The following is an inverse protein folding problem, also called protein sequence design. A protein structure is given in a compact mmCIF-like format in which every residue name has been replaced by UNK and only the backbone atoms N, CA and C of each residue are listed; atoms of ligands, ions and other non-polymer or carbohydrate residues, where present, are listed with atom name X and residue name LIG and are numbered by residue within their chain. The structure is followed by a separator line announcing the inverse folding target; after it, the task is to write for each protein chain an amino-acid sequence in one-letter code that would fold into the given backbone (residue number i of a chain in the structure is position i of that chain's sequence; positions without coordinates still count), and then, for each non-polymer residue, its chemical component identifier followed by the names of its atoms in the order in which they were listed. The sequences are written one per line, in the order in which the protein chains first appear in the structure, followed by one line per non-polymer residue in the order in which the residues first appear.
data_IF_556768892125
#
_entry.id   IF_556768892125
#
_cell.length_a   1.000
_cell.length_b   1.000
_cell.length_c   1.000
_cell.angle_alpha   90.00
_cell.angle_beta   90.00
_cell.angle_gamma   90.00
#
_symmetry.space_group_name_H-M   'P 1'
#
loop_
_entity.id
_entity.type
_entity.pdbx_description
1 polymer ?
#
# COMPACT_ATOMS: atom_id res chain seq x y z
N UNK A 1 1.37 6.80 -23.99
CA UNK A 1 1.67 5.98 -25.12
C UNK A 1 3.17 6.27 -25.21
N UNK A 2 4.01 5.62 -25.09
CA UNK A 2 5.41 6.36 -25.50
C UNK A 2 5.78 5.85 -26.69
N UNK A 3 6.33 6.96 -27.54
CA UNK A 3 6.40 6.70 -29.15
C UNK A 3 8.00 5.64 -28.99
N UNK A 4 7.73 4.28 -29.53
CA UNK A 4 8.62 2.86 -29.98
C UNK A 4 9.17 4.04 -30.98
N UNK A 5 9.90 5.16 -30.77
CA UNK A 5 10.88 5.22 -32.43
C UNK A 5 12.30 5.35 -31.57
N UNK A 6 12.78 4.25 -31.39
CA UNK A 6 14.06 4.11 -31.91
C UNK A 6 14.92 2.59 -31.19
N UNK A 7 13.96 1.83 -31.70
CA UNK A 7 14.56 -0.26 -31.18
C UNK A 7 15.30 -0.23 -32.38
N UNK A 8 16.73 0.14 -32.61
CA UNK A 8 16.95 -0.90 -33.82
C UNK A 8 16.94 -2.21 -33.15
N UNK A 9 16.99 -3.57 -34.06
CA UNK A 9 16.86 -5.09 -33.84
C UNK A 9 18.02 -5.59 -32.99
N UNK A 10 17.44 -5.29 -31.14
CA UNK A 10 17.78 -5.76 -30.49
C UNK A 10 17.16 -7.43 -30.69
N UNK A 11 18.10 -8.42 -31.07
CA UNK A 11 18.63 -9.96 -31.02
C UNK A 11 17.25 -10.21 -29.47
N UNK A 12 16.26 -10.66 -29.72
CA UNK A 12 15.73 -11.03 -28.05
C UNK A 12 16.50 -12.12 -27.23
N UNK A 13 17.67 -12.58 -27.94
CA UNK A 13 18.39 -13.26 -26.76
C UNK A 13 19.49 -12.26 -26.01
N UNK A 14 19.31 -10.91 -26.52
CA UNK A 14 19.88 -10.14 -25.47
C UNK A 14 19.22 -8.71 -24.72
N UNK A 15 18.15 -9.72 -25.26
CA UNK A 15 16.87 -8.69 -24.00
C UNK A 15 17.10 -9.03 -22.40
N UNK A 16 17.32 -7.99 -21.66
CA UNK A 16 16.67 -8.35 -19.86
C UNK A 16 15.43 -8.80 -19.84
N UNK A 17 15.27 -9.96 -19.49
CA UNK A 17 14.23 -10.33 -18.48
C UNK A 17 13.92 -9.85 -17.40
N UNK A 18 13.13 -8.64 -17.02
CA UNK A 18 12.76 -7.97 -15.26
C UNK A 18 11.42 -8.47 -14.82
N UNK A 19 12.07 -9.47 -14.01
CA UNK A 19 11.25 -10.15 -13.13
C UNK A 19 11.63 -9.54 -11.40
N UNK A 20 12.66 -8.84 -11.32
CA UNK A 20 12.65 -8.11 -9.84
C UNK A 20 11.46 -7.30 -8.93
N UNK A 21 10.99 -6.48 -9.92
CA UNK A 21 9.84 -5.95 -9.58
C UNK A 21 8.44 -6.61 -9.98
N UNK A 22 7.18 -6.68 -9.15
CA UNK A 22 6.29 -7.30 -8.77
C UNK A 22 5.16 -6.65 -9.81
N UNK A 23 5.84 -5.72 -11.04
CA UNK A 23 4.72 -4.83 -11.57
C UNK A 23 3.54 -6.02 -12.31
N UNK A 24 2.64 -5.64 -11.65
CA UNK A 24 1.43 -6.37 -12.21
C UNK A 24 0.53 -6.22 -13.93
N UNK A 25 1.41 -5.95 -14.75
CA UNK A 25 0.97 -5.66 -16.11
C UNK A 25 0.31 -7.24 -16.77
N UNK A 26 0.07 -8.66 -16.10
CA UNK A 26 -0.45 -9.48 -16.12
C UNK A 26 -1.75 -9.11 -17.05
N UNK A 27 -2.60 -8.36 -16.14
CA UNK A 27 -4.18 -8.18 -15.74
C UNK A 27 -4.22 -6.82 -16.99
N UNK A 28 -2.93 -6.26 -17.70
CA UNK A 28 -3.50 -5.27 -18.69
C UNK A 28 -4.27 -5.84 -19.50
N UNK A 29 -4.60 -7.06 -20.56
CA UNK A 29 -5.08 -7.59 -21.13
C UNK A 29 -6.92 -8.00 -20.66
N UNK A 30 -6.87 -8.12 -19.47
CA UNK A 30 -8.06 -8.38 -18.71
C UNK A 30 -9.05 -6.95 -18.77
N UNK A 31 -8.19 -6.08 -18.20
CA UNK A 31 -8.80 -4.95 -18.14
C UNK A 31 -9.29 -4.05 -20.00
N UNK A 32 -8.19 -4.52 -20.60
CA UNK A 32 -8.75 -3.69 -21.78
C UNK A 32 -10.25 -4.44 -22.54
N UNK A 33 -9.99 -6.00 -22.24
CA UNK A 33 -11.39 -6.79 -22.49
C UNK A 33 -12.54 -5.79 -21.74
N UNK A 34 -12.62 -5.38 -21.17
CA UNK A 34 -14.02 -4.97 -20.16
C UNK A 34 -14.30 -3.71 -21.12
N UNK A 35 -13.37 -3.04 -21.76
CA UNK A 35 -13.65 -2.26 -22.32
C UNK A 35 -14.24 -0.79 -22.23
N UNK A 36 -15.41 -0.03 -22.42
CA UNK A 36 -15.90 1.10 -21.84
C UNK A 36 -16.84 1.02 -20.34
N UNK A 37 -16.62 0.31 -19.97
CA UNK A 37 -17.34 0.21 -18.70
C UNK A 37 -16.53 0.34 -17.88
N UNK A 38 -15.26 0.39 -17.71
CA UNK A 38 -14.01 1.52 -16.54
C UNK A 38 -13.42 2.23 -17.03
N UNK A 39 -14.58 3.41 -18.11
CA UNK A 39 -14.08 4.33 -18.43
C UNK A 39 -14.49 5.25 -17.76
N UNK A 40 -13.27 6.16 -16.86
CA UNK A 40 -13.41 7.25 -15.92
C UNK A 40 -13.36 8.51 -17.06
N UNK A 41 -14.56 9.41 -16.47
CA UNK A 41 -14.61 10.71 -16.65
C UNK A 41 -14.65 11.45 -15.85
N UNK A 42 -13.77 12.23 -15.66
CA UNK A 42 -13.44 13.68 -14.52
C UNK A 42 -13.93 15.02 -15.36
N UNK A 43 -14.35 16.04 -14.90
CA UNK A 43 -14.48 17.21 -16.13
C UNK A 43 -13.50 17.90 -15.02
N UNK A 44 -13.42 19.64 -15.58
CA UNK A 44 -12.35 20.21 -15.47
C UNK A 44 -12.95 20.73 -13.84
N UNK A 45 -13.84 20.46 -13.25
CA UNK A 45 -14.03 21.19 -12.14
C UNK A 45 -14.32 20.13 -10.74
N UNK A 46 -14.35 19.19 -11.40
CA UNK A 46 -14.49 18.25 -10.45
C UNK A 46 -13.33 17.35 -9.47
N UNK A 47 -13.92 17.27 -8.04
CA UNK A 47 -12.41 16.83 -7.44
C UNK A 47 -11.57 18.01 -7.02
N UNK A 48 -11.37 19.56 -6.82
CA UNK A 48 -11.24 20.85 -6.52
C UNK A 48 -10.96 20.88 -5.05
N UNK A 49 -11.89 20.85 -4.51
CA UNK A 49 -11.92 20.75 -2.99
C UNK A 49 -10.53 19.65 -2.44
N UNK A 50 -10.18 20.45 -1.13
CA UNK A 50 -9.96 19.56 -0.19
C UNK A 50 -10.30 18.41 0.38
N UNK A 51 -11.45 18.83 0.54
CA UNK A 51 -12.46 17.68 1.47
C UNK A 51 -13.13 16.98 0.96
N UNK A 52 -13.53 16.25 1.02
CA UNK A 52 -13.95 14.40 0.36
C UNK A 52 -15.48 14.57 1.11
N UNK A 53 -15.42 14.20 2.12
CA UNK A 53 -16.58 14.06 3.45
C UNK A 53 -15.74 14.71 4.74
N UNK A 54 -16.48 15.96 5.13
CA UNK A 54 -15.82 16.30 7.09
C UNK A 54 -16.05 16.04 7.99
N UNK A 55 -17.46 15.24 7.52
CA UNK A 55 -18.09 14.01 8.95
C UNK A 55 -17.03 12.85 9.12
N UNK A 56 -16.53 12.24 7.99
CA UNK A 56 -16.02 11.15 8.45
C UNK A 56 -14.26 11.65 9.23
N UNK A 57 -14.08 10.27 9.40
CA UNK A 57 -13.08 9.84 10.30
C UNK A 57 -11.46 10.50 9.17
N UNK A 58 -12.02 10.06 8.63
CA UNK A 58 -11.01 9.90 7.10
C UNK A 58 -11.29 11.12 6.03
N UNK A 59 -11.33 12.28 6.20
CA UNK A 59 -11.80 13.32 5.77
C UNK A 59 -11.43 13.75 4.31
N UNK A 60 -10.67 12.98 3.50
CA UNK A 60 -10.03 12.86 2.41
C UNK A 60 -10.40 11.48 1.37
N UNK A 61 -11.22 10.75 2.26
CA UNK A 61 -11.66 9.37 2.13
C UNK A 61 -13.39 10.28 0.76
N UNK A 62 -13.11 9.52 -0.54
CA UNK A 62 -14.27 9.75 -1.37
C UNK A 62 -15.38 8.90 -0.79
N UNK A 63 -16.58 9.38 -0.64
CA UNK A 63 -17.98 8.32 0.09
C UNK A 63 -18.13 7.53 -1.21
N UNK A 64 -17.79 7.47 -2.33
CA UNK A 64 -18.10 6.07 -3.43
C UNK A 64 -17.02 5.28 -3.38
N UNK A 65 -15.69 5.40 -2.76
CA UNK A 65 -15.08 4.27 -2.61
C UNK A 65 -14.91 3.81 -1.44
N UNK A 66 -15.44 4.89 -0.57
CA UNK A 66 -15.49 3.61 1.04
C UNK A 66 -16.93 2.62 0.85
N UNK A 67 -17.35 2.78 0.02
CA UNK A 67 -18.96 2.05 -0.37
C UNK A 67 -18.22 0.89 -1.31
N UNK A 68 -17.08 1.32 -1.76
CA UNK A 68 -17.01 0.19 -2.97
C UNK A 68 -16.22 -0.79 -2.40
N UNK A 69 -15.11 -0.23 -1.55
CA UNK A 69 -14.23 -1.21 -0.52
C UNK A 69 -14.89 -2.00 0.22
N UNK A 70 -16.42 -1.42 1.10
CA UNK A 70 -17.34 -2.52 1.87
C UNK A 70 -17.86 -3.07 0.88
N UNK A 71 -18.65 -3.66 -0.44
CA UNK A 71 -19.16 -4.13 -1.38
C UNK A 71 -18.15 -5.22 -1.80
N UNK A 72 -17.11 -4.75 -1.79
CA UNK A 72 -15.85 -5.61 -2.67
C UNK A 72 -15.69 -6.78 -1.63
N UNK A 73 -15.02 -6.11 -0.38
CA UNK A 73 -14.84 -6.94 1.08
C UNK A 73 -16.26 -7.88 1.66
N UNK A 74 -17.61 -7.82 1.13
CA UNK A 74 -18.76 -8.43 1.58
C UNK A 74 -18.56 -9.59 -0.16
N UNK A 75 -18.64 -9.16 -0.72
CA UNK A 75 -18.91 -9.94 -2.37
C UNK A 75 -18.01 -11.12 -1.76
N UNK A 76 -16.31 -10.82 -1.66
CA UNK A 76 -15.64 -11.78 -1.27
C UNK A 76 -15.16 -12.71 -0.64
N UNK A 77 -15.63 -12.02 0.96
CA UNK A 77 -15.66 -12.38 2.22
C UNK A 77 -14.55 -12.89 2.98
N UNK A 78 -13.25 -11.81 2.07
CA UNK A 78 -12.17 -12.19 2.66
C UNK A 78 -11.90 -11.26 4.18
N UNK A 79 -12.73 -10.00 4.16
CA UNK A 79 -12.29 -9.06 5.24
C UNK A 79 -13.69 -8.61 6.01
N UNK A 80 -13.72 -8.51 7.34
CA UNK A 80 -14.95 -8.07 8.06
C UNK A 80 -14.96 -6.46 7.88
N UNK A 81 -15.54 -5.85 7.38
CA UNK A 81 -15.48 -4.24 7.36
C UNK A 81 -16.70 -3.17 8.44
N UNK A 82 -17.11 -4.28 9.34
CA UNK A 82 -18.45 -3.71 10.27
C UNK A 82 -17.80 -3.50 10.95
N UNK A 83 -18.06 -2.42 12.16
CA UNK A 83 -17.49 -1.56 13.34
C UNK A 83 -15.85 -1.08 12.64
N UNK A 84 -15.36 -0.70 11.82
CA UNK A 84 -14.09 -0.41 11.03
C UNK A 84 -14.01 0.91 10.67
N UNK A 85 -12.81 1.68 10.94
CA UNK A 85 -12.72 2.77 10.09
C UNK A 85 -11.77 2.86 8.99
N UNK A 86 -12.17 3.32 7.89
CA UNK A 86 -11.43 3.27 6.79
C UNK A 86 -10.67 4.55 6.53
N UNK A 87 -9.38 3.93 6.45
CA UNK A 87 -8.40 5.08 5.86
C UNK A 87 -7.42 4.60 4.39
N UNK A 88 -7.86 5.47 3.47
CA UNK A 88 -7.00 5.60 2.31
C UNK A 88 -5.72 6.14 2.19
N UNK A 89 -4.34 5.72 1.69
CA UNK A 89 -3.28 5.91 1.44
C UNK A 89 -2.62 6.11 -0.14
N UNK A 90 -1.65 6.68 -0.28
CA UNK A 90 -1.62 6.62 -1.53
C UNK A 90 -0.38 5.25 -1.45
N UNK A 91 -1.03 4.18 -1.72
CA UNK A 91 -0.52 2.61 -2.12
C UNK A 91 -0.31 2.09 -0.12
N UNK A 92 -0.78 0.75 -0.08
CA UNK A 92 -0.24 0.06 0.96
C UNK A 92 0.90 0.70 1.96
N UNK A 93 1.94 1.32 1.10
CA UNK A 93 3.54 1.34 1.33
C UNK A 93 3.75 2.77 2.41
N UNK A 94 2.17 3.57 2.05
CA UNK A 94 2.13 5.05 2.93
C UNK A 94 1.52 4.15 4.34
N UNK A 95 0.54 3.40 3.80
CA UNK A 95 -0.48 2.92 5.10
C UNK A 95 0.13 2.24 6.02
N UNK A 96 1.45 1.27 5.79
CA UNK A 96 2.12 0.00 7.09
C UNK A 96 2.79 1.48 7.79
N UNK A 97 3.32 2.17 6.73
CA UNK A 97 4.13 3.24 7.66
C UNK A 97 3.31 4.14 8.70
N UNK A 98 2.20 4.45 8.09
CA UNK A 98 1.26 5.29 8.71
C UNK A 98 0.97 4.86 9.87
N UNK A 99 0.31 3.27 9.89
CA UNK A 99 0.02 2.29 10.85
C UNK A 99 1.45 2.01 12.49
N UNK A 100 2.82 1.75 11.50
CA UNK A 100 3.85 1.97 12.33
C UNK A 100 4.43 3.15 12.95
N UNK A 101 4.03 4.20 12.71
CA UNK A 101 3.93 5.54 13.63
C UNK A 101 2.91 5.78 14.22
N UNK A 102 1.53 5.36 14.33
CA UNK A 102 0.64 5.47 15.25
C UNK A 102 0.31 4.48 16.55
N UNK A 103 1.04 3.71 15.95
CA UNK A 103 1.48 2.50 16.97
C UNK A 103 2.20 2.70 18.18
N UNK A 104 3.56 3.27 16.95
CA UNK A 104 4.38 3.86 17.80
C UNK A 104 4.34 5.10 19.22
N UNK A 105 3.50 5.58 18.63
CA UNK A 105 2.87 7.18 19.43
C UNK A 105 1.85 6.88 20.40
N UNK A 106 1.39 5.33 20.39
CA UNK A 106 0.64 4.67 21.49
C UNK A 106 1.19 3.88 22.29
N UNK A 107 2.56 3.87 22.21
CA UNK A 107 3.45 2.71 22.98
C UNK A 107 3.80 3.68 24.19
N UNK A 108 3.63 4.82 24.39
CA UNK A 108 4.15 5.44 25.75
C UNK A 108 5.75 4.84 26.14
N UNK A 109 6.38 4.19 25.71
CA UNK A 109 8.19 4.18 25.05
C UNK A 109 8.47 3.90 24.57
N UNK A 110 9.52 4.62 23.80
CA UNK A 110 9.79 4.39 22.36
C UNK A 110 11.37 4.38 22.51
N UNK A 111 12.67 3.83 21.54
CA UNK A 111 11.87 3.46 20.12
C UNK A 111 10.82 1.65 20.09
N UNK A 112 10.03 1.48 19.34
CA UNK A 112 9.36 0.57 19.38
C UNK A 112 9.94 -0.74 18.31
N UNK A 113 9.91 -1.75 18.82
CA UNK A 113 10.49 -2.95 18.04
C UNK A 113 9.47 -2.66 16.99
N UNK A 114 10.28 -3.21 15.72
CA UNK A 114 9.36 -3.75 14.68
C UNK A 114 10.16 -4.66 14.44
N UNK A 115 9.68 -5.99 13.69
CA UNK A 115 9.95 -6.94 13.13
C UNK A 115 8.80 -7.24 12.24
N UNK A 116 9.54 -8.56 11.88
CA UNK A 116 8.53 -9.54 10.33
C UNK A 116 9.19 -11.10 10.56
N UNK A 117 8.37 -11.89 10.63
CA UNK A 117 8.71 -13.37 10.23
C UNK A 117 9.42 -13.28 8.82
N UNK A 118 10.97 -14.01 9.59
CA UNK A 118 11.24 -14.32 7.98
C UNK A 118 11.05 -15.55 6.69
N UNK A 119 11.00 -15.36 5.76
CA UNK A 119 11.12 -14.48 4.67
C UNK A 119 10.40 -13.58 4.82
N UNK A 120 10.15 -12.31 4.67
CA UNK A 120 9.30 -11.21 4.79
C UNK A 120 9.61 -10.20 3.70
N UNK A 121 8.48 -9.56 3.64
CA UNK A 121 8.74 -8.25 2.27
C UNK A 121 10.01 -7.41 2.61
N UNK A 122 10.67 -7.45 1.65
CA UNK A 122 12.05 -6.87 1.85
C UNK A 122 11.98 -5.06 2.31
N UNK A 123 10.96 -4.36 1.33
CA UNK A 123 11.02 -3.00 1.51
C UNK A 123 10.09 -2.60 3.02
N UNK A 124 9.40 -3.62 3.89
CA UNK A 124 9.79 -3.47 5.64
C UNK A 124 10.92 -2.66 6.03
N UNK A 125 12.16 -3.77 5.91
CA UNK A 125 13.37 -2.77 6.09
C UNK A 125 13.98 -1.26 5.91
N UNK A 126 13.64 -1.12 4.66
CA UNK A 126 13.79 0.31 3.96
C UNK A 126 12.40 1.28 4.88
N UNK A 127 11.31 0.97 4.68
CA UNK A 127 10.35 2.21 5.13
C UNK A 127 10.18 2.13 6.31
N UNK A 128 10.99 1.54 7.56
CA UNK A 128 11.47 1.29 9.22
C UNK A 128 12.65 1.96 9.23
N UNK A 129 13.54 2.35 8.20
CA UNK A 129 14.78 2.84 8.47
C UNK A 129 14.75 4.30 8.32
N UNK A 130 14.49 4.38 6.56
CA UNK A 130 15.17 5.51 6.05
C UNK A 130 15.44 6.99 6.47
N UNK A 131 14.07 7.66 6.80
CA UNK A 131 14.04 8.33 7.44
C UNK A 131 14.47 8.81 9.01
N UNK A 132 15.03 7.25 9.74
CA UNK A 132 15.69 7.46 10.76
C UNK A 132 15.16 8.17 12.14
N UNK A 133 13.68 7.98 12.25
CA UNK A 133 12.87 8.36 13.09
C UNK A 133 13.46 7.76 14.99
N UNK A 134 13.36 8.45 15.38
CA UNK A 134 13.47 8.29 17.30
C UNK A 134 12.05 7.41 17.44
N UNK A 135 11.29 6.90 17.14
CA UNK A 135 9.93 6.72 17.33
C UNK A 135 9.97 4.69 17.79
N UNK A 136 10.34 4.41 16.54
CA UNK A 136 10.36 3.20 15.95
C UNK A 136 12.07 2.58 15.50
N UNK A 137 12.48 1.47 15.45
CA UNK A 137 13.20 0.71 15.28
C UNK A 137 13.40 -0.72 14.61
N UNK A 138 13.78 -1.40 13.29
CA UNK A 138 14.04 -2.64 13.06
C UNK A 138 14.56 -3.35 13.47
N UNK A 139 13.82 -4.25 13.71
CA UNK A 139 15.04 -5.45 14.66
C UNK A 139 14.97 -6.52 13.92
N UNK A 140 14.27 -7.17 12.50
CA UNK A 140 14.57 -8.11 11.67
C UNK A 140 13.41 -9.07 12.16
N UNK A 141 14.40 -10.47 11.97
CA UNK A 141 13.35 -11.50 11.89
C UNK A 141 12.57 -11.76 13.45
N UNK A 142 11.35 -11.90 13.50
CA UNK A 142 10.23 -12.04 14.39
C UNK A 142 10.43 -13.34 15.04
N UNK A 143 11.14 -14.39 14.72
CA UNK A 143 11.30 -15.71 15.03
C UNK A 143 12.66 -15.44 16.13
N UNK A 144 13.55 -14.73 15.81
CA UNK A 144 14.75 -14.16 16.63
C UNK A 144 14.63 -13.65 17.51
N UNK A 145 13.37 -12.61 17.76
CA UNK A 145 13.43 -11.60 18.87
C UNK A 145 13.23 -12.06 20.56
N UNK A 146 13.79 -11.37 21.35
CA UNK A 146 13.89 -12.03 22.48
C UNK A 146 13.90 -10.59 23.65
N UNK A 147 13.91 -9.51 23.03
CA UNK A 147 14.23 -8.36 23.78
C UNK A 147 12.48 -7.98 24.45
N UNK A 148 12.74 -7.35 25.79
CA UNK A 148 11.75 -7.00 26.42
C UNK A 148 10.81 -5.87 26.10
N UNK A 149 9.74 -5.88 25.95
CA UNK A 149 9.35 -4.18 25.33
C UNK A 149 8.26 -4.29 24.39
N UNK A 150 7.19 -3.43 23.99
CA UNK A 150 6.96 -3.62 22.95
C UNK A 150 6.77 -3.61 21.49
N UNK A 151 5.90 -4.60 20.90
CA UNK A 151 6.85 -4.62 20.02
C UNK A 151 5.98 -4.95 18.54
N UNK A 152 6.02 -4.16 17.35
CA UNK A 152 5.18 -4.62 16.21
C UNK A 152 5.59 -5.17 15.53
N UNK A 153 5.07 -6.43 15.38
CA UNK A 153 5.08 -7.78 14.34
C UNK A 153 4.38 -7.20 12.81
N UNK A 154 4.85 -7.00 11.41
CA UNK A 154 4.50 -7.19 9.95
C UNK A 154 4.59 -8.21 9.64
N UNK A 155 3.17 -8.19 8.92
CA UNK A 155 2.47 -9.29 7.67
C UNK A 155 2.35 -8.93 6.66
N UNK A 156 2.39 -9.96 5.79
CA UNK A 156 1.94 -9.65 4.14
C UNK A 156 0.89 -10.67 4.23
#
# INVERSE_FOLDING_TARGET
MVKLENMKNISLSDSVINLDHGDPTAYEEYWRKIGDRCTVTIRGCDLMSYFSDVNNMCWFLEPELAEAIKELHDAVGNAATEDRYIVVGTGSTQLCQAAVHALSSLAGTQPVSVVAAAPYYSTYVEETTYVRSGMYKWEGDAWGFDKKGKVLALSW
#
